data_IF_211066656533
#
_entry.id   IF_211066656533
#
_cell.length_a   1.000
_cell.length_b   1.000
_cell.length_c   1.000
_cell.angle_alpha   90.00
_cell.angle_beta   90.00
_cell.angle_gamma   90.00
#
_symmetry.space_group_name_H-M   'P 1'
#
loop_
_entity.id
_entity.type
_entity.pdbx_description
1 polymer ?
#
# COMPACT_ATOMS: atom_id res chain seq x y z
N UNK A 1 -26.20 5.30 -11.81
CA UNK A 1 -24.82 5.44 -11.54
C UNK A 1 -24.28 5.60 -10.16
N UNK A 2 -23.17 4.85 -10.19
CA UNK A 2 -22.60 4.60 -9.05
C UNK A 2 -21.66 5.79 -8.73
N UNK A 3 -22.23 6.38 -8.21
CA UNK A 3 -21.04 7.84 -7.83
C UNK A 3 -20.04 7.76 -6.86
N UNK A 4 -20.06 6.08 -6.06
CA UNK A 4 -19.04 5.35 -4.97
C UNK A 4 -18.16 4.83 -5.93
N UNK A 5 -18.27 4.50 -7.21
CA UNK A 5 -17.47 3.78 -8.09
C UNK A 5 -16.03 4.89 -8.26
N UNK A 6 -17.04 6.00 -8.62
CA UNK A 6 -16.00 7.12 -9.42
C UNK A 6 -15.16 7.92 -8.22
N UNK A 7 -15.22 7.89 -7.02
CA UNK A 7 -14.50 8.16 -5.77
C UNK A 7 -13.15 6.99 -5.70
N UNK A 8 -13.63 6.13 -5.59
CA UNK A 8 -13.09 4.78 -5.80
C UNK A 8 -11.92 5.46 -7.23
N UNK A 9 -10.44 5.17 -7.31
CA UNK A 9 -9.59 4.95 -8.44
C UNK A 9 -9.27 6.16 -8.18
N UNK A 10 -9.67 7.31 -7.49
CA UNK A 10 -8.69 8.40 -7.63
C UNK A 10 -7.13 8.53 -7.32
N UNK A 11 -6.28 8.95 -7.76
CA UNK A 11 -4.99 9.22 -7.30
C UNK A 11 -4.89 10.45 -7.09
N UNK A 12 -3.55 10.43 -5.84
CA UNK A 12 -2.87 11.40 -5.11
C UNK A 12 -2.04 11.43 -5.19
N UNK A 13 -1.32 12.87 -5.38
CA UNK A 13 0.24 13.15 -5.64
C UNK A 13 0.34 13.64 -3.82
N UNK A 14 1.25 13.03 -3.30
CA UNK A 14 1.72 13.08 -1.95
C UNK A 14 3.45 13.80 -1.52
N UNK A 15 3.61 15.13 -1.63
CA UNK A 15 4.75 15.42 -1.52
C UNK A 15 5.38 15.10 0.09
N UNK A 16 6.59 15.14 -0.46
CA UNK A 16 7.11 14.19 0.73
C UNK A 16 8.23 15.10 1.41
N UNK A 17 8.65 14.41 2.68
CA UNK A 17 9.50 15.77 3.57
C UNK A 17 11.10 15.98 3.01
N UNK A 18 11.03 15.07 2.57
CA UNK A 18 12.50 14.72 1.26
C UNK A 18 12.44 15.56 0.15
N UNK A 19 11.55 16.69 -0.39
CA UNK A 19 11.38 17.09 -1.31
C UNK A 19 10.99 16.05 -2.93
N UNK A 20 10.88 14.91 -2.33
CA UNK A 20 10.31 13.64 -3.41
C UNK A 20 8.99 13.51 -3.57
N UNK A 21 8.08 13.07 -4.73
CA UNK A 21 7.00 12.52 -5.03
C UNK A 21 6.67 11.59 -4.58
N UNK A 22 5.57 10.83 -4.19
CA UNK A 22 4.93 9.18 -4.53
C UNK A 22 3.35 9.37 -4.65
N UNK A 23 2.96 8.62 -5.09
CA UNK A 23 1.60 8.35 -5.36
C UNK A 23 0.81 7.37 -4.53
N UNK A 24 -0.69 7.98 -4.59
CA UNK A 24 -1.49 6.50 -3.90
C UNK A 24 -3.08 6.92 -5.34
N UNK A 25 -3.41 5.74 -5.28
CA UNK A 25 -4.74 4.93 -5.80
C UNK A 25 -5.96 4.95 -4.51
N UNK A 26 -6.65 5.07 -4.58
CA UNK A 26 -7.79 5.27 -3.53
C UNK A 26 -8.77 4.14 -4.25
N UNK A 27 -8.76 2.92 -3.25
CA UNK A 27 -9.34 1.75 -4.01
C UNK A 27 -10.19 1.22 -3.04
N UNK A 28 -10.33 1.60 -1.99
CA UNK A 28 -11.54 1.39 -0.94
C UNK A 28 -11.05 2.30 0.00
N UNK A 29 -12.32 2.78 0.79
CA UNK A 29 -12.30 3.93 1.84
C UNK A 29 -11.26 3.64 2.83
N UNK A 30 -10.14 4.35 2.89
CA UNK A 30 -8.97 3.96 3.85
C UNK A 30 -8.11 3.51 3.10
N UNK A 31 -8.22 2.59 2.26
CA UNK A 31 -7.46 1.93 1.69
C UNK A 31 -6.77 2.36 0.28
N UNK A 32 -5.34 2.20 0.23
CA UNK A 32 -4.90 2.90 -0.82
C UNK A 32 -3.94 1.81 -1.81
N UNK A 33 -3.70 1.70 -2.90
CA UNK A 33 -2.55 1.29 -3.58
C UNK A 33 -1.63 2.35 -3.79
N UNK A 34 0.06 1.89 -3.11
CA UNK A 34 1.07 2.78 -3.17
C UNK A 34 1.66 2.88 -4.87
N UNK A 35 1.78 3.42 -5.79
CA UNK A 35 2.30 3.51 -6.69
C UNK A 35 3.97 3.54 -6.37
N UNK A 36 4.90 2.14 -7.53
CA UNK A 36 6.12 2.05 -7.48
C UNK A 36 7.00 3.29 -8.10
N UNK A 37 6.81 4.27 -7.28
CA UNK A 37 7.36 5.87 -8.31
C UNK A 37 7.66 6.47 -6.94
N UNK A 38 8.73 6.98 -7.02
CA UNK A 38 9.71 7.99 -6.06
C UNK A 38 10.44 8.71 -6.77
N UNK A 39 10.32 10.16 -6.87
CA UNK A 39 11.08 10.64 -7.67
C UNK A 39 10.84 12.34 -7.31
N UNK A 40 11.64 13.07 -7.64
CA UNK A 40 11.62 14.67 -7.38
C UNK A 40 10.72 15.35 -8.47
N UNK A 41 10.42 14.75 -9.54
CA UNK A 41 9.66 14.89 -10.39
C UNK A 41 8.12 14.44 -10.54
N UNK A 42 7.48 15.17 -10.62
CA UNK A 42 5.83 14.12 -10.86
C UNK A 42 5.65 13.76 -11.81
N UNK A 43 4.33 12.98 -11.56
CA UNK A 43 4.15 12.15 -12.93
C UNK A 43 2.32 12.24 -13.00
N UNK A 44 2.37 11.34 -14.21
CA UNK A 44 0.97 11.79 -14.63
C UNK A 44 0.41 10.31 -14.66
N UNK A 45 -1.00 10.08 -14.65
CA UNK A 45 -1.48 8.54 -13.81
C UNK A 45 -0.99 7.62 -15.13
N UNK A 46 -0.72 7.84 -16.53
CA UNK A 46 -0.51 7.05 -17.71
C UNK A 46 1.17 6.23 -17.25
N UNK A 47 2.26 7.25 -16.86
CA UNK A 47 3.20 6.89 -15.97
C UNK A 47 2.71 6.26 -14.85
N UNK A 48 2.67 6.48 -13.83
CA UNK A 48 1.73 5.61 -12.56
C UNK A 48 1.39 4.02 -12.98
N UNK A 49 0.32 4.08 -13.65
CA UNK A 49 -0.32 2.85 -14.29
C UNK A 49 0.98 2.12 -15.03
N UNK A 50 1.68 2.54 -15.83
CA UNK A 50 3.03 1.52 -16.26
C UNK A 50 3.78 1.18 -15.48
N UNK A 51 4.26 1.50 -14.06
CA UNK A 51 4.97 1.41 -13.31
C UNK A 51 4.12 0.25 -12.09
N UNK A 52 2.83 0.49 -11.95
CA UNK A 52 2.26 -0.53 -11.14
C UNK A 52 2.24 -0.27 -9.20
N UNK A 53 2.05 -0.99 -8.77
CA UNK A 53 1.92 -0.52 -7.29
C UNK A 53 2.77 -1.36 -6.77
N UNK A 54 3.52 -0.77 -5.60
CA UNK A 54 4.83 -1.38 -4.93
C UNK A 54 4.48 -2.06 -3.75
N UNK A 55 3.59 -1.54 -2.84
CA UNK A 55 2.31 -2.40 -1.80
C UNK A 55 1.11 -1.50 -1.63
N UNK A 56 0.53 -1.45 -0.77
CA UNK A 56 -0.54 -1.19 -0.51
C UNK A 56 -1.01 -1.17 1.03
N UNK A 57 -1.39 0.30 1.56
CA UNK A 57 -1.61 0.62 2.68
C UNK A 57 -3.15 0.71 3.31
N UNK A 58 -2.85 1.22 4.57
CA UNK A 58 -4.75 1.88 5.06
C UNK A 58 -4.06 3.08 5.64
N UNK A 59 -4.74 4.20 5.54
CA UNK A 59 -4.64 5.16 6.11
C UNK A 59 -5.52 6.13 6.10
N UNK A 60 -6.05 7.09 7.24
CA UNK A 60 -7.05 7.98 7.62
C UNK A 60 -6.86 8.99 6.68
N UNK A 61 -8.22 9.62 6.35
CA UNK A 61 -8.30 10.08 4.98
C UNK A 61 -8.37 11.99 5.05
N UNK A 62 -7.59 11.99 6.24
CA UNK A 62 -7.37 13.89 6.34
C UNK A 62 -6.34 14.74 5.46
N UNK A 63 -5.48 14.18 4.98
CA UNK A 63 -4.88 15.11 3.97
C UNK A 63 -5.36 15.15 2.88
N UNK A 64 -6.47 14.05 2.37
CA UNK A 64 -7.32 14.11 1.16
C UNK A 64 -8.65 15.48 1.67
N UNK A 65 -8.98 15.23 2.82
CA UNK A 65 -10.06 16.14 2.90
C UNK A 65 -9.85 17.57 2.96
N UNK A 66 -8.37 17.82 3.82
CA UNK A 66 -8.09 19.32 3.52
C UNK A 66 -7.18 19.29 2.55
N UNK A 67 -7.25 18.57 1.39
CA UNK A 67 -6.21 18.94 0.11
C UNK A 67 -5.02 19.10 -0.19
N UNK A 68 -4.13 18.61 1.23
CA UNK A 68 -2.79 18.40 1.29
C UNK A 68 -2.00 17.58 0.15
N UNK A 69 -3.23 16.52 0.04
CA UNK A 69 -2.49 15.46 -0.68
C UNK A 69 -3.54 15.72 -2.29
N UNK A 70 -3.28 16.12 -3.36
CA UNK A 70 -4.05 16.83 -4.35
C UNK A 70 -3.80 15.58 -5.35
N UNK A 71 -5.37 15.36 -5.69
CA UNK A 71 -5.80 14.51 -6.69
C UNK A 71 -5.38 14.97 -8.02
N UNK A 72 -4.37 14.21 -8.95
CA UNK A 72 -4.23 14.38 -9.99
C UNK A 72 -4.87 13.51 -11.04
N UNK A 73 -5.79 12.42 -11.03
CA UNK A 73 -6.43 12.25 -11.85
C UNK A 73 -7.40 10.98 -11.40
N UNK A 74 -7.64 10.10 -12.54
CA UNK A 74 -8.79 8.81 -11.83
C UNK A 74 -8.70 7.97 -12.73
N UNK A 75 -8.73 6.77 -12.07
CA UNK A 75 -8.56 5.29 -13.21
C UNK A 75 -9.69 4.95 -12.92
N UNK A 76 -10.04 3.87 -13.96
CA UNK A 76 -11.65 2.89 -13.80
C UNK A 76 -10.62 1.25 -13.13
N UNK A 77 -11.03 1.17 -11.69
CA UNK A 77 -10.30 0.70 -10.86
C UNK A 77 -10.90 -0.96 -11.97
N UNK A 78 -12.15 -1.09 -12.13
CA UNK A 78 -12.61 -2.25 -12.85
C UNK A 78 -11.68 -2.69 -14.17
N UNK A 79 -12.14 -1.71 -14.84
CA UNK A 79 -10.72 -1.83 -16.26
C UNK A 79 -9.68 -2.19 -15.93
N UNK A 80 -8.81 -1.47 -15.06
CA UNK A 80 -7.19 -1.90 -14.70
C UNK A 80 -7.30 -3.19 -13.85
N UNK A 81 -8.47 -3.82 -13.49
CA UNK A 81 -8.20 -5.36 -12.06
C UNK A 81 -7.06 -4.54 -11.25
N UNK A 82 -8.01 -3.21 -10.47
CA UNK A 82 -7.17 -2.71 -9.56
C UNK A 82 -8.03 -3.56 -8.36
N UNK A 83 -7.87 -3.99 -7.66
CA UNK A 83 -8.61 -4.74 -6.48
C UNK A 83 -7.22 -4.24 -4.76
N UNK A 84 -8.48 -4.38 -4.06
CA UNK A 84 -7.47 -4.30 -3.05
C UNK A 84 -7.31 -5.93 -2.18
N UNK A 85 -5.36 -6.10 -2.64
CA UNK A 85 -5.12 -7.95 -1.96
C UNK A 85 -5.22 -8.18 -0.68
N UNK A 86 -5.16 -9.07 -0.27
CA UNK A 86 -5.31 -9.54 1.14
C UNK A 86 -3.75 -8.92 1.74
N UNK A 87 -3.67 -8.90 2.78
CA UNK A 87 -1.88 -8.09 3.11
C UNK A 87 -1.82 -8.94 4.54
N UNK A 88 -0.75 -9.58 4.58
CA UNK A 88 0.02 -10.49 5.65
C UNK A 88 -0.04 -9.30 7.13
N UNK A 89 -0.56 -10.21 8.35
CA UNK A 89 -0.68 -9.78 9.24
C UNK A 89 1.11 -10.23 9.96
N UNK A 90 2.18 -9.30 10.13
CA UNK A 90 3.06 -9.52 9.98
C UNK A 90 4.28 -8.51 11.45
N UNK A 91 4.60 -9.52 12.09
CA UNK A 91 5.35 -8.44 13.11
C UNK A 91 7.21 -8.74 13.17
N UNK A 92 8.28 -8.46 13.05
CA UNK A 92 9.61 -8.63 12.64
C UNK A 92 9.99 -9.61 13.77
N UNK A 93 9.23 -8.98 15.03
CA UNK A 93 9.84 -9.78 16.38
C UNK A 93 9.63 -11.42 16.34
N UNK A 94 8.96 -11.51 15.55
CA UNK A 94 8.29 -13.31 15.79
C UNK A 94 8.14 -13.99 14.76
N UNK A 95 8.88 -13.72 13.79
CA UNK A 95 9.45 -14.03 12.31
C UNK A 95 8.27 -15.34 12.46
N UNK A 96 8.35 -16.44 13.30
CA UNK A 96 8.01 -17.82 13.05
C UNK A 96 6.72 -17.81 13.39
N UNK A 97 6.25 -17.38 14.43
CA UNK A 97 5.21 -17.05 14.73
C UNK A 97 3.71 -17.19 13.94
N UNK A 98 4.69 -15.57 13.37
CA UNK A 98 3.44 -14.59 12.46
C UNK A 98 3.27 -15.85 10.62
N UNK A 99 4.38 -16.46 10.43
CA UNK A 99 4.10 -17.16 9.66
C UNK A 99 3.36 -18.57 10.08
N UNK A 100 3.60 -18.86 10.95
CA UNK A 100 2.76 -20.64 11.22
C UNK A 100 0.81 -20.44 11.18
N UNK A 101 1.38 -18.70 11.35
CA UNK A 101 -0.49 -18.86 11.61
C UNK A 101 -1.03 -17.76 10.30
N UNK A 102 -0.18 -17.55 9.29
CA UNK A 102 -0.55 -17.62 8.03
C UNK A 102 -1.67 -16.76 8.14
N UNK A 103 -1.97 -15.75 8.51
CA UNK A 103 -2.99 -14.72 8.99
C UNK A 103 -2.89 -13.37 8.40
N UNK A 104 -4.33 -13.21 7.44
CA UNK A 104 -4.24 -11.81 6.67
C UNK A 104 -5.10 -10.87 7.12
N UNK A 105 -5.46 -10.07 6.52
CA UNK A 105 -6.53 -9.03 6.51
C UNK A 105 -7.13 -8.87 4.98
N UNK A 106 -8.54 -9.67 4.74
CA UNK A 106 -8.94 -9.56 3.78
C UNK A 106 -10.23 -9.24 4.02
N UNK A 107 -10.67 -8.47 3.17
CA UNK A 107 -12.15 -7.11 3.66
C UNK A 107 -12.32 -7.07 4.57
N UNK A 108 -11.50 -5.95 5.27
CA UNK A 108 -11.35 -5.65 7.08
C UNK A 108 -11.39 -7.06 7.68
N UNK A 109 -11.41 -7.70 7.58
CA UNK A 109 -11.63 -9.21 8.26
C UNK A 109 -10.43 -10.05 8.21
N UNK A 110 -10.03 -10.59 9.76
CA UNK A 110 -9.37 -12.06 9.46
C UNK A 110 -9.24 -13.13 8.94
N UNK A 111 -8.04 -13.67 8.41
CA UNK A 111 -8.52 -15.08 7.61
C UNK A 111 -7.20 -15.79 7.90
N UNK A 112 -7.53 -16.83 7.56
CA UNK A 112 -6.25 -17.70 7.42
C UNK A 112 -5.94 -18.29 6.32
N UNK A 113 -5.11 -18.39 5.37
CA UNK A 113 -4.69 -18.53 3.87
C UNK A 113 -3.21 -19.52 4.55
N UNK A 114 -3.43 -20.53 3.00
CA UNK A 114 -1.86 -21.18 2.96
C UNK A 114 -0.82 -20.39 3.32
N UNK A 115 -0.08 -21.46 4.07
CA UNK A 115 1.56 -20.87 4.52
C UNK A 115 2.30 -20.90 3.44
N UNK A 116 2.26 -20.99 2.11
CA UNK A 116 3.18 -20.59 1.36
C UNK A 116 2.41 -19.45 0.11
N UNK A 117 1.07 -19.60 0.38
CA UNK A 117 0.48 -17.94 0.15
C UNK A 117 0.67 -16.69 0.92
N UNK A 118 1.08 -16.73 2.25
CA UNK A 118 1.24 -16.34 3.22
C UNK A 118 2.61 -15.63 3.09
N UNK A 119 3.75 -16.46 2.55
CA UNK A 119 4.70 -16.42 2.43
C UNK A 119 4.87 -15.48 1.42
N UNK A 120 4.30 -15.94 -0.02
CA UNK A 120 4.26 -15.03 -0.97
C UNK A 120 3.69 -13.65 -1.22
N UNK A 121 2.90 -13.19 -0.12
CA UNK A 121 2.96 -11.84 0.62
C UNK A 121 3.84 -11.40 1.21
N UNK A 122 4.31 -11.83 2.01
CA UNK A 122 6.00 -11.44 2.74
C UNK A 122 6.96 -11.02 1.68
N UNK A 123 6.94 -11.71 1.07
CA UNK A 123 8.19 -12.04 -0.42
C UNK A 123 7.73 -10.27 -1.09
N UNK A 124 6.63 -9.67 -1.34
CA UNK A 124 6.01 -9.18 -2.31
C UNK A 124 5.94 -7.42 -1.38
N UNK A 125 5.77 -8.06 0.02
CA UNK A 125 6.08 -6.65 0.99
C UNK A 125 4.46 -6.34 0.99
N UNK A 126 3.51 -7.33 0.60
CA UNK A 126 2.32 -6.93 0.90
C UNK A 126 1.92 -6.91 2.60
N UNK A 127 1.69 -6.45 3.04
CA UNK A 127 1.92 -6.54 4.98
C UNK A 127 1.37 -5.35 5.41
N UNK A 128 0.03 -5.53 6.39
CA UNK A 128 -1.00 -4.94 6.90
C UNK A 128 -0.48 -3.76 7.32
N UNK A 129 -0.47 -2.25 7.21
CA UNK A 129 -0.40 -1.44 8.01
C UNK A 129 -1.41 -0.12 8.09
N UNK A 130 -1.51 0.43 8.95
CA UNK A 130 -2.56 1.28 9.08
C UNK A 130 -2.14 2.92 9.49
N UNK A 131 -2.36 3.55 9.06
CA UNK A 131 -1.68 5.07 9.74
C UNK A 131 -2.76 5.85 10.01
N UNK A 132 -2.86 6.18 11.46
CA UNK A 132 -4.19 7.19 11.86
C UNK A 132 -3.38 8.60 11.99
N UNK A 133 -2.65 8.77 11.23
CA UNK A 133 -1.82 9.91 11.04
C UNK A 133 -1.32 10.40 9.72
N UNK A 134 -1.55 11.06 8.95
CA UNK A 134 -1.07 11.16 7.79
C UNK A 134 0.21 11.50 7.42
N UNK A 135 0.82 12.39 8.55
CA UNK A 135 2.33 12.67 8.46
C UNK A 135 2.74 11.84 8.99
N UNK A 136 2.87 10.57 9.85
CA UNK A 136 3.10 9.25 10.24
C UNK A 136 3.59 8.73 8.51
N UNK A 137 2.24 8.43 7.81
CA UNK A 137 2.60 8.13 6.70
C UNK A 137 3.41 8.49 5.33
N UNK A 138 3.38 10.04 5.79
CA UNK A 138 4.43 10.78 4.56
C UNK A 138 5.75 10.16 4.92
N UNK A 139 6.11 10.13 6.23
CA UNK A 139 7.27 9.52 6.98
C UNK A 139 7.09 8.30 6.87
N UNK A 140 7.03 7.74 6.73
CA UNK A 140 7.30 5.95 6.42
C UNK A 140 7.38 6.04 4.70
N UNK A 141 6.81 6.68 4.05
CA UNK A 141 6.73 6.78 2.16
C UNK A 141 8.30 7.16 2.20
N UNK A 142 8.73 8.05 3.23
CA UNK A 142 9.98 9.27 2.50
C UNK A 142 11.33 7.82 2.84
N UNK A 143 11.05 7.41 3.88
CA UNK A 143 11.90 6.98 4.43
C UNK A 143 12.19 5.34 3.51
N UNK A 144 11.03 4.57 3.20
CA UNK A 144 10.77 3.50 3.18
C UNK A 144 10.67 2.93 1.13
N UNK A 145 9.48 3.66 0.99
CA UNK A 145 9.27 3.25 -0.35
C UNK A 145 9.80 2.89 -1.68
N UNK A 146 11.31 3.76 -1.80
CA UNK A 146 12.21 3.26 -2.76
C UNK A 146 12.89 2.17 -2.84
N UNK A 147 13.49 1.14 -1.80
CA UNK A 147 13.82 -0.19 -1.49
C UNK A 147 13.06 -0.53 -1.17
N UNK A 148 11.68 -0.55 -0.93
CA UNK A 148 11.00 -1.56 -0.56
C UNK A 148 10.45 -2.45 -1.37
N UNK A 149 10.24 -4.00 -0.63
CA UNK A 149 10.26 -4.51 0.47
C UNK A 149 11.89 -4.60 1.18
N UNK A 150 12.83 -4.55 0.19
CA UNK A 150 14.34 -5.26 0.46
C UNK A 150 14.81 -4.23 1.87
N UNK A 151 14.21 -3.31 1.91
CA UNK A 151 14.93 -2.20 3.51
C UNK A 151 14.37 -2.48 4.60
N UNK A 152 13.00 -3.67 4.66
CA UNK A 152 12.54 -4.37 5.83
C UNK A 152 12.96 -4.95 6.65
N UNK A 153 12.63 -5.07 7.59
CA UNK A 153 13.13 -6.18 8.87
C UNK A 153 12.01 -7.86 8.44
N UNK A 154 11.98 -8.32 7.06
CA UNK A 154 10.99 -8.94 6.83
C UNK A 154 12.15 -10.16 6.47
N UNK A 155 13.47 -10.19 6.03
CA UNK A 155 14.16 -10.86 5.66
C UNK A 155 15.15 -10.87 6.58
N UNK A 156 16.29 -11.92 6.56
CA UNK A 156 15.47 -13.71 6.10
C UNK A 156 14.80 -14.07 6.60
N UNK A 157 13.59 -14.63 6.11
CA UNK A 157 13.05 -16.02 6.24
C UNK A 157 13.52 -16.77 7.14
N UNK A 158 12.70 -17.34 8.18
CA UNK A 158 13.24 -18.59 8.86
C UNK A 158 12.92 -19.63 8.17
N UNK A 159 13.74 -20.52 7.85
CA UNK A 159 13.29 -21.80 7.79
C UNK A 159 12.38 -22.56 8.58
N UNK A 160 11.28 -23.28 8.44
CA UNK A 160 10.18 -24.15 8.73
C UNK A 160 10.32 -25.35 8.15
N UNK A 161 10.13 -26.11 9.15
CA UNK A 161 10.15 -27.66 9.03
C UNK A 161 8.83 -28.43 9.15
#
# INVERSE_FOLDING_TARGET
MDKGAKKYGNIYEIPLPNGKFTYICRIKPCQFGVFDYFSEKTANPDELLSVGFKTYKSCIETAIRKKIWKRIGQVDLDKENITFPDLAIFLSYNKELFIRQSRVIRNENFSTVPQKDYIDLLKRGYIYGFFDDYKIFERWLSSNIEHYPDNQDIFPLPSLS
#
